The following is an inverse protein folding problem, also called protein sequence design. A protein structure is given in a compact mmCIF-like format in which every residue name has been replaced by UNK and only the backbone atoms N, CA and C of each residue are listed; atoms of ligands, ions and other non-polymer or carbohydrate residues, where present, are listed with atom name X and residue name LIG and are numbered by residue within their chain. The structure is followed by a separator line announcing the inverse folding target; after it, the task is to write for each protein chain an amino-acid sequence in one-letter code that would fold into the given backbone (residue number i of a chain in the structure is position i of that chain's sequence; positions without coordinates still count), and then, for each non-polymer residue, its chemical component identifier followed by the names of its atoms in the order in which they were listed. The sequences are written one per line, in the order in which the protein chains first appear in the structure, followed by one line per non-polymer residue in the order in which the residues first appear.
data_IF_887263305534
#
_entry.id   IF_887263305534
#
_cell.length_a   1.000
_cell.length_b   1.000
_cell.length_c   1.000
_cell.angle_alpha   90.00
_cell.angle_beta   90.00
_cell.angle_gamma   90.00
#
_symmetry.space_group_name_H-M   'P 1'
#
loop_
_entity.id
_entity.type
_entity.pdbx_description
1 polymer ?
#
# COMPACT_ATOMS: atom_id res chain seq x y z
N UNK A 1 9.71 -11.53 -4.87
CA UNK A 1 10.15 -11.86 -3.61
C UNK A 1 10.84 -13.30 -3.13
N UNK A 2 10.06 -14.27 -3.26
CA UNK A 2 10.40 -15.86 -3.11
C UNK A 2 12.23 -16.12 -3.81
N UNK A 3 12.47 -15.39 -5.11
CA UNK A 3 13.77 -15.91 -5.64
C UNK A 3 14.60 -15.12 -4.89
N UNK A 4 14.77 -13.81 -4.49
CA UNK A 4 15.43 -13.26 -3.54
C UNK A 4 15.95 -13.88 -2.37
N UNK A 5 14.84 -14.42 -1.66
CA UNK A 5 14.61 -15.57 -0.31
C UNK A 5 15.30 -16.54 -0.44
N UNK A 6 14.91 -17.55 -1.50
CA UNK A 6 15.53 -18.57 -1.88
C UNK A 6 16.94 -18.91 -2.11
N UNK A 7 17.55 -17.30 -3.04
CA UNK A 7 18.98 -17.38 -3.20
C UNK A 7 19.68 -16.41 -2.22
N UNK A 8 19.12 -16.11 -1.43
CA UNK A 8 19.57 -15.69 0.31
C UNK A 8 20.77 -14.30 -0.12
N UNK A 9 20.08 -13.69 -0.83
CA UNK A 9 20.57 -12.42 -1.57
C UNK A 9 21.06 -11.48 -0.64
N UNK A 10 22.19 -11.06 -0.16
CA UNK A 10 22.78 -10.18 0.82
C UNK A 10 22.26 -8.48 0.33
N UNK A 11 20.82 -8.07 0.52
CA UNK A 11 20.28 -6.57 0.24
C UNK A 11 19.47 -6.30 1.17
N UNK A 12 19.67 -5.39 1.59
CA UNK A 12 18.38 -4.45 2.19
C UNK A 12 17.02 -4.58 1.23
N UNK A 13 16.18 -4.82 1.65
CA UNK A 13 15.01 -5.07 0.81
C UNK A 13 13.52 -4.86 1.58
N UNK A 14 12.90 -3.47 0.98
CA UNK A 14 11.63 -3.57 1.77
C UNK A 14 10.31 -4.35 0.64
N UNK A 15 9.84 -4.91 0.73
CA UNK A 15 8.68 -5.24 -0.06
C UNK A 15 7.56 -5.10 0.65
N UNK A 16 6.78 -4.10 -0.14
CA UNK A 16 5.52 -3.34 -0.29
C UNK A 16 4.14 -4.00 -0.89
N UNK A 17 3.45 -4.73 0.10
CA UNK A 17 1.81 -4.91 -0.70
C UNK A 17 0.66 -4.08 -0.39
N UNK A 18 -0.26 -3.84 -1.43
CA UNK A 18 -1.05 -3.25 -1.32
C UNK A 18 -2.53 -3.55 -0.50
N UNK A 19 -2.96 -2.65 0.10
CA UNK A 19 -4.30 -2.58 1.21
C UNK A 19 -5.31 -3.00 0.53
N UNK A 20 -5.63 -4.26 -0.35
CA UNK A 20 -6.18 -5.23 -1.16
C UNK A 20 -5.60 -6.51 -0.69
N UNK A 21 -7.27 -7.27 -1.02
CA UNK A 21 -7.31 -8.54 -0.89
C UNK A 21 -6.40 -9.38 -1.56
N UNK A 22 -5.99 -9.12 -2.27
CA UNK A 22 -4.17 -9.87 -3.18
C UNK A 22 -3.16 -9.47 -2.14
N UNK A 23 -2.84 -8.05 -1.89
CA UNK A 23 -1.89 -7.70 -1.47
C UNK A 23 -2.05 -8.20 -0.14
N UNK A 24 -3.15 -8.49 0.61
CA UNK A 24 -3.21 -9.05 1.82
C UNK A 24 -2.83 -10.62 1.80
N UNK A 25 -3.60 -11.65 1.36
CA UNK A 25 -2.47 -13.07 0.74
C UNK A 25 -1.40 -13.14 0.39
N UNK A 26 -0.66 -12.31 -0.46
CA UNK A 26 0.64 -12.09 -0.55
C UNK A 26 1.46 -11.65 0.35
N UNK A 27 0.83 -10.90 0.99
CA UNK A 27 1.60 -10.46 2.14
C UNK A 27 2.17 -11.27 3.30
N UNK A 28 0.70 -12.44 3.59
CA UNK A 28 0.76 -13.17 4.51
C UNK A 28 1.95 -14.70 4.25
N UNK A 29 1.33 -14.54 2.98
CA UNK A 29 2.77 -15.82 1.90
C UNK A 29 3.92 -15.47 2.43
N UNK A 30 4.25 -14.20 2.36
CA UNK A 30 5.78 -13.71 2.14
C UNK A 30 6.30 -13.69 3.72
N UNK A 31 5.51 -13.45 4.01
CA UNK A 31 5.84 -13.90 6.17
C UNK A 31 6.04 -14.78 6.58
N UNK A 32 5.22 -15.93 5.52
CA UNK A 32 5.35 -17.11 6.42
C UNK A 32 6.78 -17.73 5.78
N UNK A 33 7.74 -17.00 4.70
CA UNK A 33 8.70 -17.41 4.67
C UNK A 33 10.13 -17.19 5.15
N UNK A 34 11.30 -17.95 5.89
CA UNK A 34 12.35 -17.79 6.50
C UNK A 34 13.10 -16.38 6.03
N UNK A 35 12.83 -15.06 6.32
CA UNK A 35 13.55 -13.82 5.74
C UNK A 35 14.49 -13.80 6.09
N UNK A 36 15.52 -12.93 5.46
CA UNK A 36 16.47 -12.20 6.04
C UNK A 36 16.65 -11.29 6.99
N UNK A 37 17.39 -10.94 7.95
CA UNK A 37 17.53 -9.68 9.11
C UNK A 37 17.16 -8.98 8.23
N UNK A 38 18.00 -8.08 6.70
CA UNK A 38 18.10 -7.41 6.07
C UNK A 38 16.63 -6.71 5.36
N UNK A 39 15.47 -7.98 5.73
CA UNK A 39 14.05 -8.11 4.40
C UNK A 39 13.45 -7.82 5.69
N UNK A 40 12.33 -6.41 4.75
CA UNK A 40 11.03 -6.19 5.38
C UNK A 40 9.80 -6.15 4.57
N UNK A 41 8.72 -7.26 5.14
CA UNK A 41 7.05 -7.16 4.56
C UNK A 41 6.26 -6.40 5.27
N UNK A 42 5.99 -5.52 4.06
CA UNK A 42 4.73 -4.54 4.65
C UNK A 42 3.58 -4.48 4.18
N UNK A 43 2.58 -3.93 4.32
CA UNK A 43 1.61 -3.82 3.74
C UNK A 43 0.92 -2.23 3.67
N UNK A 44 0.53 -1.09 2.90
CA UNK A 44 0.22 -0.01 3.48
C UNK A 44 -1.26 -0.07 4.08
N UNK A 45 -1.20 0.92 4.76
CA UNK A 45 -1.89 0.54 6.27
C UNK A 45 -3.60 1.01 6.20
N UNK A 46 -3.92 0.71 6.99
CA UNK A 46 -5.72 1.10 7.11
C UNK A 46 -5.82 2.72 7.45
N UNK A 47 -6.85 3.30 6.65
CA UNK A 47 -7.20 4.49 6.87
C UNK A 47 -8.52 4.51 7.23
N UNK A 48 -8.61 5.85 8.19
CA UNK A 48 -9.92 6.12 8.58
C UNK A 48 -11.23 6.17 7.54
N UNK A 49 -10.95 6.57 6.83
CA UNK A 49 -11.06 7.20 5.51
C UNK A 49 -11.77 6.19 4.24
N UNK A 50 -10.98 5.21 4.40
CA UNK A 50 -11.31 3.16 3.82
C UNK A 50 -12.02 2.88 4.59
N UNK A 51 -12.61 3.16 6.02
CA UNK A 51 -13.79 2.22 6.46
C UNK A 51 -15.10 2.84 6.15
N UNK A 52 -14.91 3.58 5.80
CA UNK A 52 -16.39 4.23 4.72
C UNK A 52 -16.41 5.03 3.85
N UNK A 53 -15.96 4.11 2.40
CA UNK A 53 -15.64 4.51 0.79
C UNK A 53 -17.00 4.71 -0.08
N UNK A 54 -17.19 5.67 -0.61
CA UNK A 54 -17.97 5.04 -2.12
C UNK A 54 -17.96 4.04 -2.75
N UNK A 55 -18.64 2.92 -2.70
CA UNK A 55 -18.67 1.65 -3.46
C UNK A 55 -19.85 1.02 -4.57
N UNK A 56 -19.18 0.71 -5.37
CA UNK A 56 -20.18 0.36 -6.54
C UNK A 56 -20.34 -1.24 -6.44
N UNK A 57 -21.23 -2.12 -6.23
CA UNK A 57 -21.30 -3.28 -7.22
C UNK A 57 -22.84 -3.61 -7.44
N UNK A 58 -23.34 -5.54 -7.70
CA UNK A 58 -24.35 -5.60 -8.35
C UNK A 58 -25.70 -5.03 -7.67
N UNK A 59 -25.73 -4.53 -6.77
CA UNK A 59 -27.07 -3.62 -5.94
C UNK A 59 -26.98 -2.04 -6.03
N UNK A 60 -25.83 -1.61 -6.47
CA UNK A 60 -25.90 -0.53 -6.91
C UNK A 60 -25.06 0.55 -5.76
N UNK A 61 -24.66 1.90 -6.07
CA UNK A 61 -24.02 2.85 -4.97
C UNK A 61 -24.36 2.55 -3.14
N UNK A 62 -23.43 2.20 -2.76
CA UNK A 62 -23.12 2.05 -1.24
C UNK A 62 -22.28 2.63 -0.69
N UNK A 63 -21.72 2.59 0.84
CA UNK A 63 -20.77 3.05 1.30
C UNK A 63 -20.47 1.51 2.14
N UNK A 64 -19.01 1.44 1.47
CA UNK A 64 -18.69 -0.15 2.37
C UNK A 64 -17.51 0.53 2.61
N UNK A 65 -16.72 -0.76 3.66
CA UNK A 65 -15.34 -0.47 3.80
C UNK A 65 -14.35 -1.21 2.92
N UNK A 66 -13.09 -0.61 2.68
CA UNK A 66 -12.34 -0.86 1.63
C UNK A 66 -11.06 -1.05 2.12
N UNK A 67 -10.63 -0.90 3.39
CA UNK A 67 -9.20 -1.90 4.03
C UNK A 67 -9.19 -3.06 3.82
N UNK A 68 -8.17 -4.04 3.95
CA UNK A 68 -7.63 -4.96 3.51
C UNK A 68 -8.12 -5.71 2.14
N UNK A 69 -9.05 -4.82 1.17
CA UNK A 69 -9.83 -5.65 0.29
C UNK A 69 -9.88 -5.01 -1.02
N UNK A 70 -9.82 -3.55 -1.09
CA UNK A 70 -9.86 -3.26 -2.47
C UNK A 70 -8.90 -1.52 -2.47
N UNK A 71 -8.10 -1.47 -1.61
CA UNK A 71 -7.17 -0.29 -1.23
C UNK A 71 -5.92 -0.17 -2.15
N UNK A 72 -6.11 0.09 -3.46
CA UNK A 72 -4.35 0.24 -4.01
C UNK A 72 -3.65 1.53 -3.58
N UNK A 73 -2.33 1.37 -4.31
CA UNK A 73 -1.53 2.41 -4.07
C UNK A 73 -2.27 3.74 -4.48
N UNK A 74 -3.13 3.64 -5.72
CA UNK A 74 -3.52 5.18 -6.05
C UNK A 74 -4.94 5.46 -5.04
N UNK A 75 -5.57 4.76 -4.17
CA UNK A 75 -6.59 4.95 -3.09
C UNK A 75 -5.86 6.22 -2.37
N UNK A 76 -3.97 5.99 -1.78
CA UNK A 76 -3.25 7.16 -1.01
C UNK A 76 -3.16 8.04 -1.65
N UNK A 77 -3.44 8.54 -2.94
CA UNK A 77 -3.52 9.88 -3.83
C UNK A 77 -4.63 10.62 -3.35
N UNK A 78 -4.19 11.85 -3.69
CA UNK A 78 -5.32 12.78 -3.70
C UNK A 78 -6.42 12.88 -4.71
N UNK A 79 -7.57 12.55 -3.64
CA UNK A 79 -8.84 11.85 -5.02
C UNK A 79 -9.44 13.07 -5.01
N UNK A 80 -9.36 14.42 -4.66
CA UNK A 80 -10.31 15.42 -4.09
C UNK A 80 -10.07 16.66 -4.95
N UNK A 81 -9.22 16.51 -5.64
CA UNK A 81 -8.57 17.53 -7.04
C UNK A 81 -9.53 17.73 -8.26
N UNK A 82 -9.32 19.26 -8.47
CA UNK A 82 -10.83 19.33 -9.57
C UNK A 82 -10.73 18.94 -10.23
N UNK A 83 -12.17 18.91 -11.14
CA UNK A 83 -11.75 17.89 -12.65
C UNK A 83 -11.30 16.79 -12.76
N UNK A 84 -11.51 15.56 -11.18
CA UNK A 84 -10.95 14.62 -11.26
C UNK A 84 -12.43 13.61 -11.51
N UNK A 85 -12.28 12.53 -11.99
CA UNK A 85 -14.03 11.59 -11.46
C UNK A 85 -14.23 11.24 -10.46
N UNK A 86 -15.24 10.67 -10.29
CA UNK A 86 -15.67 9.97 -9.04
C UNK A 86 -15.20 9.17 -8.70
N UNK A 87 -14.88 9.39 -7.02
CA UNK A 87 -14.12 8.24 -6.54
C UNK A 87 -15.11 7.54 -5.67
N UNK A 88 -14.77 5.98 -6.18
CA UNK A 88 -15.65 5.05 -6.16
C UNK A 88 -15.03 3.42 -6.53
N UNK A 89 -14.84 2.88 -5.82
CA UNK A 89 -14.27 1.57 -5.29
C UNK A 89 -15.53 0.57 -6.08
N UNK A 90 -15.00 0.16 -7.07
CA UNK A 90 -16.19 -0.87 -7.58
C UNK A 90 -15.80 -2.70 -7.36
N UNK A 91 -16.42 -3.28 -6.84
CA UNK A 91 -16.81 -4.55 -6.18
C UNK A 91 -16.48 -5.18 -7.52
N UNK A 92 -15.46 -6.50 -7.48
CA UNK A 92 -15.21 -7.80 -8.33
C UNK A 92 -15.93 -9.09 -7.67
N UNK A 93 -15.18 -10.07 -7.79
CA UNK A 93 -15.30 -11.02 -7.12
C UNK A 93 -15.01 -11.64 -6.17
N UNK A 94 -15.35 -12.76 -5.39
CA UNK A 94 -14.64 -12.92 -4.17
C UNK A 94 -13.67 -13.81 -4.25
N UNK A 95 -12.66 -13.48 -3.49
CA UNK A 95 -11.23 -13.76 -3.14
C UNK A 95 -11.38 -15.07 -2.37
N UNK A 96 -11.28 -15.85 -2.64
CA UNK A 96 -11.24 -16.91 -1.53
C UNK A 96 -10.26 -17.25 -0.85
N UNK A 97 -9.15 -17.16 -1.28
CA UNK A 97 -7.72 -17.17 -0.52
C UNK A 97 -7.78 -16.11 0.66
N UNK A 98 -8.44 -15.27 0.06
CA UNK A 98 -8.42 -13.82 1.01
C UNK A 98 -9.77 -13.94 1.78
N UNK A 99 -10.67 -14.62 1.42
CA UNK A 99 -12.01 -14.81 2.77
C UNK A 99 -12.48 -13.60 2.28
N UNK A 100 -12.30 -12.28 1.40
CA UNK A 100 -13.28 -10.84 0.99
C UNK A 100 -13.45 -11.20 -0.66
N UNK A 101 -14.36 -10.25 -0.75
CA UNK A 101 -14.99 -9.56 -1.90
C UNK A 101 -13.74 -8.50 -1.94
N UNK A 102 -13.38 -8.67 -3.35
CA UNK A 102 -12.07 -7.78 -4.33
C UNK A 102 -12.64 -6.39 -4.76
N UNK A 103 -11.97 -5.54 -5.04
CA UNK A 103 -12.32 -4.13 -5.46
C UNK A 103 -11.42 -3.71 -6.02
N UNK A 104 -11.56 -2.48 -6.52
CA UNK A 104 -10.94 -1.51 -7.37
C UNK A 104 -11.14 -0.12 -7.25
N UNK A 105 -10.46 0.70 -7.17
CA UNK A 105 -10.78 2.34 -7.90
C UNK A 105 -10.87 2.80 -8.99
N UNK A 106 -12.37 2.87 -9.68
CA UNK A 106 -12.48 3.62 -10.87
C UNK A 106 -12.04 4.49 -11.27
N UNK A 107 -11.30 4.73 -12.48
CA UNK A 107 -10.33 6.00 -13.05
C UNK A 107 -9.14 5.75 -12.22
N UNK A 108 -8.69 4.67 -11.80
CA UNK A 108 -7.10 4.61 -11.43
C UNK A 108 -6.15 5.74 -11.81
N UNK A 109 -5.98 5.24 -13.28
CA UNK A 109 -5.44 6.04 -13.83
C UNK A 109 -5.24 7.48 -14.24
N UNK A 110 -6.37 8.25 -14.12
CA UNK A 110 -6.60 9.46 -13.66
C UNK A 110 -6.39 10.17 -12.62
N UNK A 111 -6.41 9.93 -11.62
CA UNK A 111 -5.58 9.71 -10.37
C UNK A 111 -4.10 9.76 -10.23
N UNK A 112 -3.78 8.78 -11.16
CA UNK A 112 -2.07 8.45 -11.01
C UNK A 112 -1.34 9.97 -11.97
N UNK A 113 -2.33 10.10 -12.88
CA UNK A 113 -1.99 10.65 -14.06
C UNK A 113 -1.79 12.03 -13.94
N UNK A 114 -2.80 12.50 -12.49
CA UNK A 114 -2.49 13.67 -11.87
C UNK A 114 -1.81 13.81 -11.11
N UNK A 115 -1.29 12.87 -10.23
CA UNK A 115 -0.20 12.69 -9.21
C UNK A 115 1.15 13.08 -10.42
N UNK A 116 1.50 12.70 -10.93
CA UNK A 116 2.50 12.80 -11.95
C UNK A 116 2.58 13.64 -12.94
N UNK A 117 1.69 14.42 -12.62
CA UNK A 117 1.37 16.06 -13.16
C UNK A 117 1.79 16.98 -12.60
N UNK A 118 1.23 17.00 -11.20
CA UNK A 118 1.69 17.96 -10.11
C UNK A 118 3.15 18.07 -10.23
N UNK A 119 3.02 19.17 -10.07
CA UNK A 119 4.59 20.02 -10.04
C UNK A 119 4.99 20.68 -8.44
N UNK A 120 4.38 20.11 -7.52
CA UNK A 120 5.05 20.99 -6.03
C UNK A 120 4.55 22.13 -5.57
N UNK A 121 3.57 22.81 -6.62
CA UNK A 121 2.79 23.97 -6.44
C UNK A 121 1.41 23.96 -6.67
N UNK A 122 0.18 24.73 -5.63
CA UNK A 122 -1.23 24.27 -6.71
C UNK A 122 -1.11 25.53 -8.36
N UNK A 123 -2.12 24.36 -8.59
CA UNK A 123 -2.36 24.44 -10.34
C UNK A 123 -3.54 24.89 -10.44
N UNK A 124 -4.51 24.51 -11.64
CA UNK A 124 -6.08 24.83 -11.50
C UNK A 124 -6.66 24.30 -10.94
N UNK A 125 -6.29 22.61 -10.61
CA UNK A 125 -6.96 21.67 -10.17
C UNK A 125 -7.22 22.22 -8.38
N UNK A 126 -6.00 23.14 -7.93
CA UNK A 126 -5.95 23.09 -6.04
C UNK A 126 -4.11 22.68 -5.94
N UNK A 127 -4.02 23.19 -4.69
CA UNK A 127 -3.21 22.07 -3.98
C UNK A 127 -3.17 20.97 -4.40
N UNK A 128 -2.12 19.53 -3.56
CA UNK A 128 -2.53 18.91 -3.41
C UNK A 128 -2.21 18.39 -2.11
N UNK A 129 -2.78 17.19 -1.70
CA UNK A 129 -3.14 17.12 -0.30
C UNK A 129 -2.21 15.69 0.24
N UNK A 130 -0.75 15.89 0.48
CA UNK A 130 -0.12 14.88 0.82
C UNK A 130 -0.47 13.54 1.79
N UNK A 131 -1.33 13.77 2.40
CA UNK A 131 -1.53 13.11 4.20
C UNK A 131 -1.62 11.72 3.89
N UNK A 132 -2.56 11.03 2.99
CA UNK A 132 -2.53 9.98 2.64
C UNK A 132 -0.99 9.34 2.22
N UNK A 133 -0.18 9.75 0.88
CA UNK A 133 1.17 9.41 0.86
C UNK A 133 2.47 9.96 2.19
N UNK A 134 1.96 11.01 2.68
CA UNK A 134 3.01 10.58 4.75
C UNK A 134 2.41 9.69 4.66
N UNK A 135 1.16 8.43 4.76
CA UNK A 135 1.17 7.75 5.64
C UNK A 135 1.94 6.36 4.94
N UNK A 136 1.63 6.28 3.74
CA UNK A 136 2.96 5.05 2.52
C UNK A 136 4.23 5.61 3.00
N UNK A 137 5.02 6.89 3.36
CA UNK A 137 5.85 7.39 3.65
C UNK A 137 6.45 6.40 4.91
N UNK A 138 5.32 6.57 5.77
CA UNK A 138 5.42 6.04 7.11
C UNK A 138 6.04 4.48 7.14
N UNK A 139 5.41 3.92 6.12
CA UNK A 139 5.26 2.11 6.69
C UNK A 139 6.97 2.17 5.83
N UNK A 140 7.06 2.88 4.64
CA UNK A 140 8.61 2.73 3.94
C UNK A 140 9.93 3.06 5.00
N UNK A 141 9.36 4.02 5.63
CA UNK A 141 10.67 4.80 6.08
C UNK A 141 10.95 3.80 7.34
N UNK A 142 9.30 3.18 8.56
CA UNK A 142 9.94 2.25 9.73
C UNK A 142 10.47 1.22 9.06
N UNK A 143 10.22 0.47 8.33
CA UNK A 143 10.87 -0.70 7.71
C UNK A 143 12.14 -0.71 7.38
N UNK A 144 12.54 0.90 6.42
CA UNK A 144 14.12 0.87 6.52
C UNK A 144 14.92 1.13 8.12
N UNK A 145 14.18 2.08 8.95
CA UNK A 145 15.04 2.46 9.67
C UNK A 145 14.83 0.67 11.13
N UNK A 146 13.76 -0.16 11.32
CA UNK A 146 14.05 -1.20 11.68
C UNK A 146 15.31 -2.25 10.69
N UNK A 147 15.27 -2.36 9.70
CA UNK A 147 16.49 -2.82 8.92
C UNK A 147 17.73 -2.44 9.11
N UNK A 148 18.17 -1.05 9.18
CA UNK A 148 19.04 -0.26 9.80
C UNK A 148 19.37 -0.74 11.02
N UNK A 149 18.43 -0.41 11.59
CA UNK A 149 18.51 -0.57 13.32
C UNK A 149 19.21 -2.24 14.17
N UNK A 150 18.78 -3.24 13.27
CA UNK A 150 19.25 -4.17 13.32
C UNK A 150 20.70 -4.93 12.79
N UNK A 151 21.04 -4.05 11.33
CA UNK A 151 22.46 -4.10 11.06
C UNK A 151 23.07 -4.06 12.01
N UNK A 152 22.70 -2.68 12.70
CA UNK A 152 24.08 -1.93 13.60
C UNK A 152 23.77 -2.24 15.11
N UNK A 153 22.84 -3.07 15.59
CA UNK A 153 22.86 -4.20 17.05
C UNK A 153 23.68 -5.55 16.28
N UNK A 154 23.51 -5.98 15.09
CA UNK A 154 24.02 -6.91 14.93
C UNK A 154 25.74 -6.98 14.57
N UNK A 155 26.40 -5.80 14.05
CA UNK A 155 27.44 -5.56 14.29
C UNK A 155 28.55 -4.97 15.52
N UNK A 156 27.49 -4.44 16.44
CA UNK A 156 27.77 -4.13 18.32
C UNK A 156 28.49 -5.30 18.31
N UNK A 157 27.86 -6.44 18.23
CA UNK A 157 27.56 -7.61 19.21
C UNK A 157 28.37 -8.82 18.31
N UNK A 158 28.79 -8.26 17.73
CA UNK A 158 30.24 -9.04 16.46
C UNK A 158 31.48 -8.41 16.74
N UNK A 159 31.32 -6.95 17.21
CA UNK A 159 32.58 -6.58 17.94
C UNK A 159 33.21 -6.97 19.24
N UNK A 160 32.08 -7.28 20.33
CA UNK A 160 32.01 -7.69 21.54
C UNK A 160 32.59 -8.81 22.03
N UNK A 161 32.45 -10.05 20.83
CA UNK A 161 32.81 -11.06 20.73
C UNK A 161 34.22 -11.69 19.89
#
# INVERSE_FOLDING_TARGET
MQGLVAMRVPLNVVAVYDNDAEGVAAHGKTNALKLLASYRVCILPDLDEFSRFPTTGPTGLAMGDINRRAASLECYLDLSRRGLPDVVVQWGGFNDIAGSYQGSLKGKTQFMNDFLGYRGKEDRRGAYDFMKLEKVLDVLVGACVEIASEAAASMQARRLR
#
